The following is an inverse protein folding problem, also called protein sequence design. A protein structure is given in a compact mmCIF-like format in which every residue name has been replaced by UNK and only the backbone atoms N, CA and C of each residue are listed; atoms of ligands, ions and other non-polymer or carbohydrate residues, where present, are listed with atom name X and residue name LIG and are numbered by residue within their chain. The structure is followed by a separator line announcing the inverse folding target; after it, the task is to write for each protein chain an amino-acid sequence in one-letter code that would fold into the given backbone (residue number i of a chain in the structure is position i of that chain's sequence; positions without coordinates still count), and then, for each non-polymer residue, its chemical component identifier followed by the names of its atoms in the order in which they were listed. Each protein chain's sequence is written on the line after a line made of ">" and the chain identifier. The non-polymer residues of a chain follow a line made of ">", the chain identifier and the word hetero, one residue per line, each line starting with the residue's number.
data_IF_993192089519
#
_entry.id   IF_993192089519
#
_cell.length_a   1.000
_cell.length_b   1.000
_cell.length_c   1.000
_cell.angle_alpha   90.00
_cell.angle_beta   90.00
_cell.angle_gamma   90.00
#
_symmetry.space_group_name_H-M   'P 1'
#
loop_
_entity.id
_entity.type
_entity.pdbx_description
1 polymer ?
#
# COMPACT_ATOMS: atom_id res chain seq x y z
N UNK A 1 5.87 -4.20 -16.42
CA UNK A 1 4.93 -5.61 -16.02
C UNK A 1 4.13 -5.43 -14.65
N UNK A 2 3.42 -5.35 -14.72
CA UNK A 2 2.07 -5.18 -13.20
C UNK A 2 1.58 -6.24 -12.65
N UNK A 3 1.26 -6.01 -11.37
CA UNK A 3 0.52 -7.16 -10.65
C UNK A 3 -1.01 -7.03 -11.24
N UNK A 4 -1.82 -7.82 -11.28
CA UNK A 4 -3.35 -7.19 -11.90
C UNK A 4 -4.36 -7.64 -10.69
N UNK A 5 -3.73 -7.95 -9.20
CA UNK A 5 -4.64 -8.26 -8.18
C UNK A 5 -4.51 -7.22 -7.67
N UNK A 6 -5.48 -6.79 -7.57
CA UNK A 6 -6.03 -5.28 -6.49
C UNK A 6 -5.60 -5.89 -4.74
N UNK A 7 -5.70 -6.73 -4.60
CA UNK A 7 -5.10 -7.55 -3.42
C UNK A 7 -3.64 -7.13 -3.08
N UNK A 8 -3.06 -7.50 -3.99
CA UNK A 8 -1.52 -7.68 -3.68
C UNK A 8 -1.09 -5.99 -3.56
N UNK A 9 -1.97 -4.93 -3.27
CA UNK A 9 -1.79 -3.39 -2.54
C UNK A 9 -2.11 -3.43 -1.82
N UNK A 10 -2.77 -4.35 -0.85
CA UNK A 10 -3.12 -4.20 0.49
C UNK A 10 -1.69 -4.18 1.79
N UNK A 11 -1.77 -3.40 2.47
CA UNK A 11 -0.90 -2.81 3.59
C UNK A 11 0.16 -4.06 4.10
N UNK A 12 1.42 -3.86 3.85
CA UNK A 12 2.30 -5.19 4.54
C UNK A 12 2.90 -4.77 5.55
N UNK A 13 2.52 -3.32 5.98
CA UNK A 13 3.07 -3.23 7.22
C UNK A 13 2.49 -4.20 8.62
N UNK A 14 3.47 -4.94 9.64
CA UNK A 14 3.26 -5.80 10.74
C UNK A 14 3.08 -4.28 12.08
N UNK A 15 1.81 -4.30 11.90
CA UNK A 15 1.55 -3.41 13.59
C UNK A 15 2.15 -4.24 15.00
N UNK A 16 2.03 -5.27 14.97
CA UNK A 16 2.55 -6.25 16.18
C UNK A 16 3.87 -6.05 16.12
N UNK A 17 4.42 -6.69 15.12
CA UNK A 17 5.94 -6.09 14.96
C UNK A 17 6.07 -4.77 15.78
N UNK A 18 5.37 -3.79 14.99
CA UNK A 18 5.82 -2.37 15.17
C UNK A 18 5.19 -2.41 16.85
N UNK A 19 4.64 -2.74 17.42
CA UNK A 19 4.50 -2.72 19.11
C UNK A 19 5.57 -3.59 20.05
N UNK A 20 6.03 -4.36 19.07
CA UNK A 20 6.55 -5.63 19.56
C UNK A 20 8.67 -4.55 19.92
N UNK A 21 8.81 -4.35 18.54
CA UNK A 21 9.71 -3.50 18.59
C UNK A 21 9.90 -2.26 19.26
N UNK A 22 9.20 -1.51 19.53
CA UNK A 22 9.18 -0.10 20.10
C UNK A 22 9.25 -0.78 21.50
N UNK A 23 8.24 -1.65 22.24
CA UNK A 23 8.49 -1.97 23.54
C UNK A 23 9.85 -2.51 24.34
N UNK A 24 10.14 -3.15 22.72
CA UNK A 24 12.11 -3.08 22.97
C UNK A 24 13.37 -2.04 23.40
N UNK A 25 12.90 -1.02 22.70
CA UNK A 25 13.52 -0.13 23.09
C UNK A 25 13.42 1.20 23.90
N UNK A 26 12.20 0.90 24.36
CA UNK A 26 11.05 1.77 25.06
C UNK A 26 12.06 2.55 26.23
N UNK A 27 12.25 3.45 26.36
CA UNK A 27 13.27 4.80 27.24
C UNK A 27 14.83 4.53 26.71
N UNK A 28 14.78 3.83 25.72
CA UNK A 28 16.75 3.42 25.44
C UNK A 28 17.13 4.52 24.41
N UNK A 29 18.72 4.25 24.23
CA UNK A 29 19.07 5.58 23.05
C UNK A 29 18.56 5.13 22.16
N UNK A 30 18.07 3.53 21.65
CA UNK A 30 17.51 2.94 20.29
C UNK A 30 16.38 3.40 19.59
N UNK A 31 15.33 4.06 20.91
CA UNK A 31 13.90 4.36 20.47
C UNK A 31 13.61 5.49 19.30
N UNK A 32 14.41 6.65 19.71
CA UNK A 32 14.85 7.73 18.74
C UNK A 32 14.73 6.65 16.95
N UNK A 33 15.51 5.66 16.74
CA UNK A 33 15.84 5.26 15.70
C UNK A 33 14.74 3.92 15.38
N UNK A 34 14.40 3.51 16.61
CA UNK A 34 13.32 2.69 15.73
C UNK A 34 11.58 3.36 15.58
N UNK A 35 11.64 4.41 16.12
CA UNK A 35 10.72 5.53 15.49
C UNK A 35 10.88 5.62 14.17
N UNK A 36 12.03 6.18 14.20
CA UNK A 36 12.36 6.80 12.41
C UNK A 36 12.42 5.33 11.26
N UNK A 37 12.66 4.55 11.41
CA UNK A 37 12.41 3.39 11.29
C UNK A 37 10.97 2.93 10.25
N UNK A 38 10.23 2.96 11.75
CA UNK A 38 8.84 2.70 11.90
C UNK A 38 8.24 3.66 10.88
N UNK A 39 8.48 5.34 11.01
CA UNK A 39 8.22 6.03 9.94
C UNK A 39 8.63 5.71 8.72
N UNK A 40 9.56 5.63 8.38
CA UNK A 40 9.81 5.34 7.20
C UNK A 40 9.20 4.14 6.13
N UNK A 41 9.07 2.66 6.99
CA UNK A 41 8.24 1.92 6.72
C UNK A 41 7.08 2.05 6.94
N UNK A 42 6.36 2.88 7.32
CA UNK A 42 4.98 2.99 7.87
C UNK A 42 4.50 3.73 5.91
N UNK A 43 5.11 4.90 6.08
CA UNK A 43 5.51 5.90 5.00
C UNK A 43 5.25 4.79 3.50
N UNK A 44 6.66 4.03 3.50
CA UNK A 44 6.36 2.87 2.26
C UNK A 44 5.83 1.91 2.24
N UNK A 45 5.06 1.54 3.18
CA UNK A 45 3.73 0.37 3.48
C UNK A 45 2.50 1.57 2.88
N UNK A 46 2.21 2.93 3.20
CA UNK A 46 1.06 3.67 3.25
C UNK A 46 0.89 3.88 1.66
N UNK A 47 2.38 4.43 1.00
CA UNK A 47 2.68 4.33 -0.54
C UNK A 47 2.04 3.32 -0.93
N UNK A 48 2.49 1.95 -0.81
CA UNK A 48 2.24 0.91 -1.48
C UNK A 48 0.74 0.67 -1.54
N UNK A 49 -0.14 0.70 -0.67
CA UNK A 49 -1.09 1.13 -0.60
C UNK A 49 -2.15 2.12 -1.10
N UNK A 50 -1.71 3.15 -1.42
CA UNK A 50 -2.77 3.97 -2.47
C UNK A 50 -3.49 3.11 -3.69
N UNK A 51 -2.72 2.51 -4.19
CA UNK A 51 -3.54 1.90 -5.35
C UNK A 51 -5.04 1.18 -4.62
N UNK A 52 -4.94 0.42 -3.19
CA UNK A 52 -5.99 -0.10 -2.88
C UNK A 52 -7.22 0.87 -2.09
N UNK A 53 -6.49 1.90 -2.01
CA UNK A 53 -7.47 3.07 -1.29
C UNK A 53 -7.96 3.86 -1.96
N UNK A 54 -7.23 3.62 -3.35
CA UNK A 54 -8.56 4.53 -4.22
C UNK A 54 -9.35 3.67 -5.13
N UNK A 55 -9.28 2.17 -5.21
CA UNK A 55 -10.30 1.78 -5.44
C UNK A 55 -11.43 1.64 -4.42
N UNK A 56 -11.02 1.32 -3.20
CA UNK A 56 -11.74 1.61 -1.89
C UNK A 56 -12.56 2.13 -1.09
N UNK A 57 -11.88 3.73 -1.70
CA UNK A 57 -12.62 4.89 -1.30
C UNK A 57 -13.71 5.53 -2.77
N UNK A 58 -13.16 4.82 -3.47
CA UNK A 58 -14.26 5.37 -4.56
C UNK A 58 -15.27 4.23 -4.49
N UNK A 59 -15.02 2.66 -4.25
CA UNK A 59 -16.30 1.84 -3.60
C UNK A 59 -17.29 2.28 -2.80
N UNK A 60 -16.23 2.97 -1.45
CA UNK A 60 -17.37 3.65 -0.39
C UNK A 60 -18.43 4.72 -0.85
N UNK A 61 -17.80 5.75 -1.63
CA UNK A 61 -18.79 6.98 -2.11
C UNK A 61 -19.84 6.28 -2.99
N UNK A 62 -19.55 5.35 -4.01
CA UNK A 62 -20.39 4.46 -4.61
C UNK A 62 -21.72 4.43 -3.71
N UNK A 63 -21.29 3.03 -2.70
CA UNK A 63 -22.16 2.97 -2.07
C UNK A 63 -23.17 3.61 -1.14
N UNK A 64 -22.21 4.71 -0.32
CA UNK A 64 -22.79 5.92 0.17
C UNK A 64 -23.54 6.10 -0.97
N UNK A 65 -23.33 7.06 -1.99
CA UNK A 65 -24.00 7.84 -3.04
C UNK A 65 -25.45 7.52 -3.52
N UNK A 66 -25.62 5.77 -3.90
CA UNK A 66 -26.35 5.05 -3.77
C UNK A 66 -27.53 5.11 -2.54
N UNK A 67 -27.67 4.86 -1.53
CA UNK A 67 -27.59 4.56 -0.32
C UNK A 67 -27.86 5.56 0.30
N UNK A 68 -27.94 6.77 0.21
CA UNK A 68 -28.00 7.89 0.36
C UNK A 68 -28.65 9.33 -0.36
N UNK A 69 -28.99 8.97 -1.74
CA UNK A 69 -29.88 9.92 -2.42
C UNK A 69 -31.14 8.79 -3.14
N UNK A 70 -32.04 9.21 -2.86
CA UNK A 70 -32.70 9.14 -3.76
C UNK A 70 -32.91 8.69 -5.52
N UNK A 71 -33.23 7.93 -5.88
CA UNK A 71 -32.42 6.73 -7.35
C UNK A 71 -33.03 8.11 -8.46
N UNK A 72 -32.33 8.70 -9.44
CA UNK A 72 -32.65 9.66 -10.39
C UNK A 72 -33.54 9.19 -11.23
N UNK A 73 -34.04 8.32 -11.09
CA UNK A 73 -35.43 7.32 -11.49
C UNK A 73 -36.72 6.94 -10.96
N UNK A 74 -36.27 7.72 -9.32
CA UNK A 74 -37.61 7.71 -8.84
C UNK A 74 -38.10 9.49 -8.73
N UNK A 75 -36.85 10.05 -8.53
CA UNK A 75 -37.08 11.33 -9.00
C UNK A 75 -38.02 11.95 -10.44
N UNK A 76 -37.60 11.35 -11.53
CA UNK A 76 -38.25 11.46 -12.61
C UNK A 76 -39.44 10.97 -12.57
N UNK A 77 -39.57 9.35 -12.04
CA UNK A 77 -40.97 8.82 -11.77
C UNK A 77 -41.54 10.35 -11.47
N UNK A 78 -41.19 10.50 -9.71
CA UNK A 78 -42.28 11.60 -9.62
C UNK A 78 -42.51 13.02 -10.10
N UNK A 79 -41.39 13.30 -10.81
CA UNK A 79 -41.56 14.62 -11.71
C UNK A 79 -42.74 14.34 -12.79
N UNK A 80 -42.36 13.13 -13.36
CA UNK A 80 -43.47 12.44 -14.66
C UNK A 80 -44.70 12.72 -13.77
N UNK A 81 -44.81 12.23 -12.67
CA UNK A 81 -46.48 11.88 -12.34
C UNK A 81 -47.03 13.78 -11.60
N UNK A 82 -46.06 14.27 -11.22
CA UNK A 82 -46.64 15.86 -11.25
C UNK A 82 -47.04 16.24 -12.37
N UNK A 83 -46.04 16.46 -13.20
CA UNK A 83 -46.35 16.75 -14.56
C UNK A 83 -47.44 16.40 -15.57
N UNK A 84 -47.74 14.88 -15.73
CA UNK A 84 -49.00 14.18 -15.70
C UNK A 84 -50.28 14.61 -14.85
N UNK A 85 -50.15 14.82 -14.04
CA UNK A 85 -51.55 15.16 -12.88
C UNK A 85 -52.01 16.90 -13.64
N UNK A 86 -51.01 17.56 -13.64
CA UNK A 86 -51.25 18.89 -14.35
C UNK A 86 -51.70 18.67 -15.62
N UNK A 87 -51.23 18.22 -16.32
CA UNK A 87 -51.47 18.11 -18.10
C UNK A 87 -53.06 17.36 -18.15
N UNK A 88 -53.74 16.54 -16.94
CA UNK A 88 -54.97 15.74 -17.47
C UNK A 88 -56.02 16.17 -16.29
N UNK A 89 -55.21 17.59 -15.86
CA UNK A 89 -56.20 18.40 -15.06
C UNK A 89 -57.28 19.01 -15.56
N UNK A 90 -58.84 18.63 -14.76
CA UNK A 90 -60.01 19.16 -15.75
C UNK A 90 -59.76 18.48 -17.52
N UNK A 91 -59.46 17.73 -17.85
CA UNK A 91 -59.33 16.87 -18.99
C UNK A 91 -60.24 15.68 -19.06
N UNK A 92 -60.01 15.36 -18.12
CA UNK A 92 -59.94 13.41 -17.40
C UNK A 92 -61.28 13.96 -16.28
N UNK A 93 -62.18 12.59 -16.42
CA UNK A 93 -63.08 12.47 -15.10
C UNK A 93 -62.57 12.25 -13.76
N UNK A 94 -62.81 13.08 -13.04
CA UNK A 94 -62.15 12.90 -11.39
C UNK A 94 -61.80 11.20 -10.77
N UNK A 95 -62.71 10.59 -11.11
CA UNK A 95 -62.97 8.68 -11.02
C UNK A 95 -61.52 8.55 -11.72
N UNK A 96 -61.49 8.81 -12.80
CA UNK A 96 -60.14 8.08 -13.64
C UNK A 96 -58.91 8.77 -13.44
N UNK A 97 -58.79 10.12 -13.37
CA UNK A 97 -57.56 10.99 -12.33
C UNK A 97 -57.21 10.11 -11.09
N UNK A 98 -57.77 9.55 -10.40
CA UNK A 98 -58.04 8.93 -8.82
C UNK A 98 -57.12 7.55 -9.37
N UNK A 99 -57.72 6.89 -10.18
CA UNK A 99 -56.97 5.72 -10.98
C UNK A 99 -55.78 5.76 -11.32
N UNK A 100 -55.58 6.19 -12.32
CA UNK A 100 -54.02 6.97 -12.62
C UNK A 100 -53.33 7.49 -11.61
N UNK A 101 -53.65 8.00 -10.30
CA UNK A 101 -52.64 8.48 -9.54
C UNK A 101 -51.79 7.02 -8.44
N UNK A 102 -53.32 6.02 -8.45
CA UNK A 102 -53.27 4.73 -7.92
C UNK A 102 -52.14 3.97 -8.64
N UNK A 103 -52.53 3.77 -9.81
CA UNK A 103 -51.43 3.08 -10.44
C UNK A 103 -50.21 3.47 -10.64
N UNK A 104 -50.11 5.23 -10.83
CA UNK A 104 -48.41 5.36 -10.76
C UNK A 104 -48.13 4.83 -9.25
N UNK A 105 -48.63 5.12 -8.03
CA UNK A 105 -48.00 5.01 -6.96
C UNK A 105 -47.78 3.47 -6.67
N UNK A 106 -48.24 2.62 -7.46
CA UNK A 106 -48.10 1.26 -7.13
C UNK A 106 -47.23 0.52 -8.02
N UNK A 107 -46.81 1.80 -8.75
CA UNK A 107 -45.54 1.48 -10.19
C UNK A 107 -44.03 1.85 -8.97
N UNK A 108 -44.54 2.89 -8.48
CA UNK A 108 -43.26 3.44 -7.70
C UNK A 108 -42.95 2.47 -6.54
N UNK A 109 -43.92 2.00 -5.98
CA UNK A 109 -43.71 0.92 -5.11
C UNK A 109 -43.09 -0.03 -5.36
N UNK A 110 -43.32 -0.62 -6.37
CA UNK A 110 -42.57 -2.05 -7.21
C UNK A 110 -41.36 -1.63 -7.82
N UNK A 111 -41.01 -0.14 -7.97
CA UNK A 111 -39.64 0.53 -8.46
C UNK A 111 -38.76 0.00 -7.10
N UNK A 112 -39.38 0.78 -5.99
CA UNK A 112 -38.64 0.73 -4.48
C UNK A 112 -38.41 -0.41 -4.55
N UNK A 113 -39.37 -1.40 -4.08
CA UNK A 113 -38.97 -2.86 -4.00
C UNK A 113 -38.13 -3.54 -4.85
N UNK A 114 -38.37 -2.90 -6.24
CA UNK A 114 -36.80 -3.78 -7.19
C UNK A 114 -35.23 -3.23 -6.32
N UNK A 115 -35.38 -1.83 -6.38
CA UNK A 115 -34.27 -1.51 -5.91
C UNK A 115 -34.08 -1.70 -4.61
N UNK A 116 -34.40 -2.30 -3.52
CA UNK A 116 -34.16 -2.58 -2.24
C UNK A 116 -34.03 -3.83 -2.49
N UNK A 117 -34.32 -5.06 -3.51
CA UNK A 117 -34.39 -6.47 -3.67
C UNK A 117 -32.91 -6.61 -4.29
N UNK A 118 -32.50 -5.83 -5.02
CA UNK A 118 -31.35 -5.95 -6.10
C UNK A 118 -30.64 -4.46 -5.71
N UNK A 119 -29.73 -3.98 -4.48
CA UNK A 119 -28.66 -3.37 -4.40
C UNK A 119 -27.55 -3.25 -5.08
N UNK A 120 -27.50 -2.04 -5.90
CA UNK A 120 -26.12 -1.85 -6.67
C UNK A 120 -24.71 -2.09 -5.94
N UNK A 121 -23.99 -2.89 -6.32
CA UNK A 121 -23.26 -3.21 -5.93
C UNK A 121 -21.24 -2.51 -6.52
N UNK A 122 -21.78 -1.71 -6.11
CA UNK A 122 -19.64 -1.09 -7.02
C UNK A 122 -18.58 -2.34 -7.16
N UNK A 123 -19.05 -2.70 -8.61
CA UNK A 123 -17.74 -3.77 -8.87
C UNK A 123 -16.01 -3.15 -9.02
N UNK A 124 -15.18 -3.68 -7.69
CA UNK A 124 -14.04 -3.16 -7.25
C UNK A 124 -13.16 -3.35 -8.70
N UNK A 125 -13.34 -5.34 -9.18
CA UNK A 125 -12.56 -5.22 -9.42
C UNK A 125 -12.46 -4.86 -11.67
N UNK A 126 -13.86 -4.79 -11.71
CA UNK A 126 -14.15 -3.99 -13.31
C UNK A 126 -13.41 -2.56 -13.07
N UNK A 127 -13.68 -1.88 -12.31
CA UNK A 127 -13.11 -0.31 -11.73
C UNK A 127 -11.27 -0.52 -11.85
N UNK A 128 -11.08 -1.42 -11.28
CA UNK A 128 -9.54 -1.69 -10.73
C UNK A 128 -8.91 -1.96 -12.53
N UNK A 129 -9.25 -3.15 -13.26
CA UNK A 129 -8.94 -3.28 -14.74
C UNK A 129 -9.03 -2.02 -15.24
N UNK A 130 -10.13 -1.44 -15.50
CA UNK A 130 -10.48 -0.07 -15.87
C UNK A 130 -8.71 1.00 -15.96
N UNK A 131 -8.70 0.90 -14.60
CA UNK A 131 -7.17 2.11 -14.50
C UNK A 131 -6.12 1.63 -15.03
N UNK A 132 -6.00 -0.16 -14.95
CA UNK A 132 -4.86 -0.90 -15.65
C UNK A 132 -4.70 -0.84 -16.82
N UNK A 133 -5.96 -0.36 -17.64
CA UNK A 133 -5.83 0.19 -19.32
C UNK A 133 -4.96 1.84 -19.17
N UNK A 134 -4.89 2.30 -18.14
CA UNK A 134 -4.70 3.65 -18.22
C UNK A 134 -2.91 4.07 -17.81
N UNK A 135 -2.26 4.31 -19.14
CA UNK A 135 -0.82 4.24 -19.06
C UNK A 135 0.04 5.50 -17.86
N UNK A 136 -0.94 6.52 -17.35
CA UNK A 136 -0.20 7.30 -16.18
C UNK A 136 -0.29 6.54 -15.06
N UNK A 137 -1.38 5.87 -14.91
CA UNK A 137 -1.73 4.66 -13.84
C UNK A 137 -0.85 3.00 -13.91
N UNK A 138 -0.30 2.80 -14.94
CA UNK A 138 0.89 2.20 -15.23
C UNK A 138 2.12 3.04 -14.42
N UNK A 139 2.63 3.71 -14.79
CA UNK A 139 3.76 4.62 -14.94
C UNK A 139 3.54 4.77 -13.08
N UNK A 140 2.43 5.30 -12.26
CA UNK A 140 2.15 5.57 -11.35
C UNK A 140 2.52 4.29 -10.39
N UNK A 141 1.96 2.95 -10.71
CA UNK A 141 1.77 1.46 -10.31
C UNK A 141 3.51 1.58 -10.11
N UNK A 142 4.36 1.75 -11.07
CA UNK A 142 5.86 0.96 -11.35
C UNK A 142 6.58 1.73 -10.32
N UNK A 143 6.40 3.28 -10.37
CA UNK A 143 6.81 3.97 -9.85
C UNK A 143 7.03 4.03 -8.48
N UNK A 144 5.36 3.45 -8.01
CA UNK A 144 5.31 3.58 -6.76
C UNK A 144 5.85 2.46 -6.29
N UNK A 145 6.14 1.12 -6.90
CA UNK A 145 6.45 -0.06 -6.07
C UNK A 145 8.30 0.37 -6.06
N UNK A 146 8.77 0.91 -6.78
CA UNK A 146 10.25 1.09 -6.81
C UNK A 146 10.91 1.90 -5.72
N UNK A 147 9.68 2.76 -5.55
CA UNK A 147 10.17 3.79 -4.33
C UNK A 147 9.69 3.38 -2.80
N UNK A 148 8.78 2.19 -2.78
CA UNK A 148 8.90 1.77 -1.61
C UNK A 148 9.19 0.72 -1.73
N UNK A 149 10.14 -0.18 -2.44
CA UNK A 149 11.22 -1.22 -1.91
C UNK A 149 12.26 -0.40 -1.79
N UNK A 150 13.25 0.91 -2.61
CA UNK A 150 13.89 1.59 -2.11
C UNK A 150 14.04 1.91 -0.59
N UNK A 151 12.82 3.08 -0.37
CA UNK A 151 12.53 3.71 1.43
C UNK A 151 12.52 2.22 2.42
N UNK A 152 11.96 1.32 2.01
CA UNK A 152 12.34 0.22 3.24
C UNK A 152 13.89 0.05 3.49
N UNK A 153 14.60 -0.30 2.06
CA UNK A 153 15.91 -0.96 2.28
C UNK A 153 16.54 0.53 2.75
N UNK A 154 16.59 2.07 2.48
CA UNK A 154 17.19 2.97 2.75
C UNK A 154 16.66 3.01 4.65
N UNK A 155 15.37 2.93 4.96
CA UNK A 155 15.19 3.16 6.26
C UNK A 155 16.01 1.86 7.13
N UNK A 156 16.17 0.79 6.50
CA UNK A 156 16.53 -0.10 7.47
C UNK A 156 18.23 -0.12 7.29
N UNK A 157 18.96 0.68 6.38
CA UNK A 157 20.43 0.49 6.11
C UNK A 157 20.87 1.92 7.33
N UNK A 158 19.71 3.13 7.37
CA UNK A 158 19.73 4.09 7.99
C UNK A 158 20.13 3.74 9.56
N UNK A 159 18.87 2.73 10.13
CA UNK A 159 18.67 2.42 10.98
C UNK A 159 19.97 1.44 11.41
N UNK A 160 20.56 0.32 10.86
CA UNK A 160 21.59 -0.49 11.06
C UNK A 160 23.07 0.65 11.59
N UNK A 161 22.90 1.42 10.46
CA UNK A 161 24.29 2.37 10.69
C UNK A 161 24.16 3.08 12.24
N UNK A 162 23.06 3.85 12.61
CA UNK A 162 22.71 4.46 13.39
C UNK A 162 22.69 3.58 14.79
N UNK A 163 22.86 2.14 14.71
CA UNK A 163 22.93 1.60 15.68
C UNK A 163 24.49 1.16 16.07
N UNK A 164 25.49 1.29 14.80
CA UNK A 164 26.73 1.43 14.79
C UNK A 164 27.22 2.57 15.56
N UNK A 165 26.59 3.31 15.27
CA UNK A 165 26.94 4.56 16.09
C UNK A 165 27.02 5.01 16.96
N UNK A 166 25.86 4.70 17.94
CA UNK A 166 25.74 4.38 19.16
C UNK A 166 26.51 3.45 19.61
N UNK A 167 26.86 2.59 19.52
CA UNK A 167 27.55 1.43 19.78
C UNK A 167 29.36 2.06 20.14
N UNK A 168 29.47 2.94 18.76
CA UNK A 168 31.27 2.45 18.39
C UNK A 168 31.45 4.54 19.00
N UNK A 169 30.21 5.39 19.29
CA UNK A 169 29.97 6.43 19.70
C UNK A 169 30.76 7.28 19.11
N UNK A 170 30.85 6.92 17.40
CA UNK A 170 31.33 7.57 15.92
C UNK A 170 30.39 8.58 15.37
N UNK A 171 30.31 9.90 15.31
CA UNK A 171 29.45 10.89 15.04
C UNK A 171 29.13 10.65 13.43
N UNK A 172 30.02 10.20 12.46
CA UNK A 172 29.91 9.99 10.76
C UNK A 172 30.52 8.83 10.60
N UNK A 173 29.67 7.85 10.08
CA UNK A 173 29.79 6.68 9.18
C UNK A 173 28.98 6.76 7.72
N UNK A 174 30.12 5.98 7.08
CA UNK A 174 29.26 5.95 5.82
C UNK A 174 30.02 4.35 5.29
N UNK A 175 29.20 3.41 4.81
CA UNK A 175 29.38 2.57 4.57
C UNK A 175 30.01 2.12 3.52
N UNK A 176 31.12 1.65 3.45
CA UNK A 176 32.46 1.19 2.18
C UNK A 176 33.05 -0.02 2.43
N UNK A 177 34.18 0.23 2.03
CA UNK A 177 34.71 -1.31 2.42
C UNK A 177 35.06 -2.31 3.46
N UNK A 178 35.17 -1.18 4.64
CA UNK A 178 35.10 -1.28 6.14
C UNK A 178 34.16 -1.98 6.54
N UNK A 179 33.12 -2.10 5.76
CA UNK A 179 31.76 -2.01 6.77
C UNK A 179 31.26 -2.95 7.39
N UNK A 180 31.91 -4.55 6.67
CA UNK A 180 31.78 -5.63 7.27
C UNK A 180 32.44 -5.71 8.26
N UNK A 181 33.86 -5.45 8.45
CA UNK A 181 34.89 -5.78 9.46
C UNK A 181 34.29 -4.84 11.17
N UNK A 182 33.58 -3.64 10.40
CA UNK A 182 33.05 -2.39 11.20
C UNK A 182 32.48 -2.90 11.93
N UNK A 183 31.57 -3.53 11.56
CA UNK A 183 30.29 -4.05 11.90
C UNK A 183 30.21 -5.65 12.33
N UNK A 184 30.85 -6.35 12.11
CA UNK A 184 31.60 -7.13 12.94
C UNK A 184 32.02 -7.44 14.23
N UNK A 185 32.81 -6.44 14.07
CA UNK A 185 33.59 -6.13 15.52
C UNK A 185 32.03 -4.89 16.49
N UNK A 186 31.64 -4.40 16.15
CA UNK A 186 30.61 -4.16 16.99
C UNK A 186 29.62 -4.54 17.26
N UNK A 187 28.90 -5.52 16.43
CA UNK A 187 27.15 -6.28 16.99
C UNK A 187 27.90 -7.85 17.08
N UNK A 188 29.25 -7.95 17.13
CA UNK A 188 29.77 -9.84 17.06
C UNK A 188 29.20 -10.22 15.26
N UNK A 189 30.13 -11.60 15.16
CA UNK A 189 29.70 -11.72 13.62
C UNK A 189 28.86 -12.47 13.52
N UNK A 190 27.81 -12.53 14.52
CA UNK A 190 26.63 -13.79 14.01
C UNK A 190 25.53 -12.32 13.58
N UNK A 191 25.54 -11.75 14.27
CA UNK A 191 24.17 -10.15 13.94
C UNK A 191 24.84 -9.65 13.00
N UNK A 192 26.17 -9.44 12.96
CA UNK A 192 26.48 -8.62 10.88
C UNK A 192 26.71 -9.69 10.17
N UNK A 193 26.66 -10.25 10.44
CA UNK A 193 26.53 -11.66 9.10
C UNK A 193 24.99 -11.59 9.18
N UNK A 194 23.55 -11.90 9.60
CA UNK A 194 22.42 -11.85 9.43
C UNK A 194 21.97 -10.53 9.01
N UNK A 195 22.34 -9.40 9.70
CA UNK A 195 22.05 -8.37 9.56
C UNK A 195 22.46 -7.61 8.23
N UNK A 196 23.35 -7.54 7.66
CA UNK A 196 24.26 -6.71 6.91
C UNK A 196 24.93 -7.27 5.36
N UNK A 197 25.79 -8.86 6.34
CA UNK A 197 26.20 -9.96 5.29
C UNK A 197 25.60 -10.36 4.59
N UNK A 198 24.77 -10.94 5.22
CA UNK A 198 23.78 -11.74 4.41
C UNK A 198 23.40 -11.76 2.85
N UNK A 199 23.64 -12.81 1.93
CA UNK A 199 23.38 -13.01 0.42
C UNK A 199 21.90 -12.03 0.50
N UNK A 200 20.98 -12.01 1.48
CA UNK A 200 19.72 -11.37 0.73
C UNK A 200 19.83 -9.99 1.27
N UNK A 201 20.85 -9.52 2.36
CA UNK A 201 20.79 -8.43 2.30
C UNK A 201 21.28 -7.99 1.25
N UNK A 202 22.56 -7.97 0.64
CA UNK A 202 23.38 -7.74 -0.22
C UNK A 202 22.95 -7.37 -1.86
N UNK A 203 21.53 -9.05 -1.57
CA UNK A 203 20.70 -8.81 -3.35
C UNK A 203 19.81 -7.07 -2.97
N UNK A 204 19.32 -7.30 -1.81
CA UNK A 204 18.52 -6.13 -1.62
C UNK A 204 18.95 -4.51 -1.57
N UNK A 205 20.42 -4.65 -1.31
CA UNK A 205 20.95 -3.40 -1.22
C UNK A 205 21.41 -3.03 -2.74
N UNK A 206 21.64 -3.81 -3.42
CA UNK A 206 22.46 -3.74 -4.90
C UNK A 206 20.85 -3.55 -5.98
N UNK A 207 19.97 -3.81 -5.42
CA UNK A 207 18.39 -3.60 -6.05
C UNK A 207 18.01 -2.58 -5.74
N UNK A 208 18.57 -2.00 -5.11
CA UNK A 208 18.13 -0.94 -4.52
C UNK A 208 19.54 0.47 -5.09
N UNK A 209 20.28 -0.06 -5.16
CA UNK A 209 21.73 0.49 -5.63
C UNK A 209 21.23 0.66 -7.40
N UNK A 210 20.53 -0.15 -7.65
CA UNK A 210 20.53 -0.29 -9.11
C UNK A 210 19.35 0.64 -9.22
N UNK A 211 17.80 0.71 -7.86
CA UNK A 211 17.04 1.36 -9.02
C UNK A 211 17.21 3.01 -8.63
N UNK A 212 17.88 3.69 -7.86
CA UNK A 212 18.62 4.44 -7.69
C UNK A 212 19.70 5.20 -8.45
N UNK A 213 20.46 4.34 -8.60
CA UNK A 213 21.56 5.29 -9.57
C UNK A 213 22.17 4.90 -11.07
N UNK A 214 21.39 3.36 -11.08
CA UNK A 214 21.43 3.20 -12.30
C UNK A 214 19.70 2.78 -13.25
N UNK A 215 19.17 3.78 -12.69
CA UNK A 215 17.65 3.93 -13.66
C UNK A 215 16.92 2.99 -13.94
N UNK A 216 17.30 1.94 -12.36
CA UNK A 216 16.65 0.43 -12.66
C UNK A 216 17.05 -0.41 -13.72
N UNK A 217 18.37 -0.29 -14.20
CA UNK A 217 19.11 -0.86 -14.83
C UNK A 217 19.30 -1.90 -13.78
N UNK A 218 19.32 -3.44 -14.43
CA UNK A 218 20.10 -4.23 -13.64
C UNK A 218 21.36 -4.36 -13.77
N UNK A 219 22.36 -4.40 -12.77
CA UNK A 219 24.19 -4.34 -13.08
C UNK A 219 24.59 -5.41 -13.11
N UNK A 220 25.72 -5.66 -13.76
CA UNK A 220 26.30 -6.96 -14.13
C UNK A 220 26.39 -7.70 -12.38
N UNK A 221 27.06 -7.33 -11.71
CA UNK A 221 26.78 -8.03 -9.88
C UNK A 221 25.43 -7.98 -10.01
N UNK A 222 24.77 -7.81 -9.91
CA UNK A 222 23.11 -8.08 -9.73
C UNK A 222 22.48 -9.61 -10.45
N UNK A 223 23.09 -9.32 -11.84
CA UNK A 223 22.96 -10.53 -13.15
C UNK A 223 23.58 -11.93 -12.38
N UNK A 224 24.59 -11.50 -11.58
CA UNK A 224 25.54 -12.99 -11.29
C UNK A 224 24.86 -13.28 -10.41
N UNK A 225 23.74 -13.35 -9.21
CA UNK A 225 23.28 -13.03 -8.02
C UNK A 225 21.87 -13.98 -8.42
N UNK A 226 21.60 -15.09 -8.08
CA UNK A 226 19.76 -15.55 -7.37
C UNK A 226 18.91 -14.67 -7.08
N UNK A 227 18.87 -13.30 -7.62
CA UNK A 227 18.23 -12.72 -6.85
C UNK A 227 16.53 -12.45 -7.23
N UNK A 228 15.94 -13.75 -7.70
CA UNK A 228 14.33 -13.57 -7.86
C UNK A 228 13.79 -12.68 -8.63
N UNK A 229 13.99 -11.75 -8.77
CA UNK A 229 13.31 -10.40 -9.37
C UNK A 229 12.86 -10.59 -10.76
N UNK A 230 11.67 -10.21 -11.44
CA UNK A 230 11.75 -9.99 -12.83
C UNK A 230 12.61 -8.90 -13.25
N UNK A 231 12.85 -9.54 -14.72
CA UNK A 231 13.97 -8.23 -15.28
C UNK A 231 12.98 -8.27 -16.20
N UNK A 232 12.98 -7.44 -17.27
CA UNK A 232 12.39 -6.83 -18.50
C UNK A 232 13.21 -6.05 -19.53
N UNK A 233 13.95 -6.14 -20.56
CA UNK A 233 14.47 -5.37 -21.13
C UNK A 233 15.43 -4.94 -20.71
N UNK A 234 16.20 -5.52 -19.66
CA UNK A 234 17.44 -5.40 -18.82
C UNK A 234 17.27 -4.44 -17.81
N UNK A 235 15.66 -3.97 -17.57
CA UNK A 235 15.30 -3.49 -16.32
C UNK A 235 14.76 -3.76 -15.15
N UNK A 236 14.68 -3.74 -14.05
CA UNK A 236 14.25 -4.27 -12.26
C UNK A 236 12.91 -4.09 -12.80
N UNK A 237 11.80 -5.10 -12.72
CA UNK A 237 10.67 -4.96 -12.34
C UNK A 237 10.21 -5.40 -10.71
N UNK A 238 10.30 -4.14 -9.98
CA UNK A 238 9.47 -4.75 -8.55
C UNK A 238 7.66 -4.39 -8.64
N UNK A 239 7.41 -5.78 -8.41
CA UNK A 239 6.16 -5.76 -7.97
C UNK A 239 5.51 -5.76 -6.32
N UNK A 240 4.53 -5.50 -6.40
CA UNK A 240 3.90 -5.66 -4.90
C UNK A 240 3.99 -6.94 -3.94
N UNK A 241 4.19 -7.88 -4.88
CA UNK A 241 4.66 -8.72 -3.54
C UNK A 241 6.33 -8.85 -3.18
N UNK A 242 7.40 -8.20 -4.09
CA UNK A 242 8.58 -8.22 -3.89
C UNK A 242 8.72 -7.12 -2.56
N UNK A 243 8.04 -6.00 -2.58
CA UNK A 243 7.61 -4.94 -1.75
C UNK A 243 8.07 -5.63 -0.52
N UNK A 244 6.75 -6.21 -0.70
CA UNK A 244 5.87 -7.28 1.10
C UNK A 244 7.16 -8.30 1.33
N UNK A 245 7.58 -9.26 0.12
CA UNK A 245 8.88 -10.05 0.63
C UNK A 245 10.03 -9.33 1.44
N UNK A 246 10.14 -8.28 1.14
CA UNK A 246 11.29 -7.65 1.74
C UNK A 246 11.68 -6.87 3.06
N UNK A 247 10.01 -6.56 3.11
CA UNK A 247 9.44 -5.68 4.53
C UNK A 247 9.13 -6.93 5.23
N UNK A 248 8.87 -8.23 5.11
CA UNK A 248 8.94 -9.66 6.29
C UNK A 248 10.19 -9.87 6.18
N UNK A 249 11.44 -10.06 5.22
CA UNK A 249 12.50 -9.98 5.52
C UNK A 249 13.90 -9.42 6.52
N UNK A 250 13.37 -7.90 6.29
CA UNK A 250 14.02 -6.68 7.33
C UNK A 250 13.59 -6.65 8.54
N UNK A 251 12.15 -7.03 8.97
CA UNK A 251 11.59 -6.72 10.08
C UNK A 251 12.20 -7.93 10.81
N UNK A 252 12.49 -8.99 10.65
CA UNK A 252 13.03 -9.86 11.52
C UNK A 252 14.45 -9.67 12.02
N UNK A 253 15.51 -9.04 10.62
CA UNK A 253 16.87 -8.54 11.17
C UNK A 253 16.81 -7.01 12.06
N UNK A 254 16.01 -6.27 11.49
CA UNK A 254 15.71 -5.20 12.31
C UNK A 254 15.36 -5.31 13.86
N UNK A 255 14.42 -6.25 14.09
CA UNK A 255 14.63 -6.53 15.58
C UNK A 255 15.41 -7.56 16.42
N UNK A 256 16.12 -8.51 15.56
CA UNK A 256 17.47 -8.97 16.02
C UNK A 256 18.53 -8.06 16.16
N UNK A 257 18.62 -7.21 15.50
CA UNK A 257 19.57 -6.09 15.49
C UNK A 257 19.59 -5.40 16.82
N UNK A 258 17.99 -4.37 17.22
CA UNK A 258 17.57 -4.00 18.09
C UNK A 258 18.03 -4.34 19.50
N UNK A 259 17.96 -5.78 19.45
CA UNK A 259 17.64 -6.85 21.23
C UNK A 259 19.65 -6.99 20.69
N UNK A 260 20.04 -7.70 19.92
CA UNK A 260 21.78 -7.57 20.09
C UNK A 260 22.05 -6.02 20.45
N UNK A 261 21.81 -5.35 19.78
CA UNK A 261 22.70 -3.33 19.84
C UNK A 261 22.34 -2.92 21.71
N UNK A 262 20.80 -3.44 22.16
CA UNK A 262 20.49 -2.77 23.35
C UNK A 262 21.38 -3.65 24.64
N UNK A 263 21.52 -4.99 24.38
CA UNK A 263 22.32 -6.19 25.11
C UNK A 263 23.90 -5.90 25.52
N UNK A 264 24.49 -4.87 24.37
CA UNK A 264 25.37 -4.52 24.17
C UNK A 264 26.13 -3.33 24.69
N UNK A 265 25.38 -2.36 24.98
CA UNK A 265 25.00 -0.96 25.75
C UNK A 265 24.90 -1.36 27.30
N UNK A 266 24.08 -2.37 27.59
CA UNK A 266 23.66 -3.00 28.84
C UNK A 266 25.06 -3.45 29.70
N UNK A 267 25.95 -3.52 28.78
CA UNK A 267 27.42 -4.15 29.45
C UNK A 267 28.01 -3.65 29.57
#
# INVERSE_FOLDING_TARGET
>A
MIDNRLESYRSFFDRDWAKEINALVDGTQLDPLVFNLGIAWKGAANTHMMPWLLVDSIGGFADSFVNAHEPPTARLISALVTKLDDEVHGKIRPMMRKELKAAIQRISNQVDDAFESQPYRFDRDEYWMFYLEQSEFQVSLIASQRLCYAGLFFGYEDFVVNCYKILTSVKRYQTGRSTNGDFEKAFGPEAAQFCWSDDKIQIARLVRNDLVHNGARISPKLQELKHGLTVIDGELQILACDTSMLFHQLKKRALQLADSTLSLITE
#
